data_IF_335018653471
#
_entry.id   IF_335018653471
#
_cell.length_a   1.000
_cell.length_b   1.000
_cell.length_c   1.000
_cell.angle_alpha   90.00
_cell.angle_beta   90.00
_cell.angle_gamma   90.00
#
_symmetry.space_group_name_H-M   'P 1'
#
loop_
_entity.id
_entity.type
_entity.pdbx_description
1 polymer ?
#
# COMPACT_ATOMS: atom_id res chain seq x y z
N UNK A 1 -25.43 -4.29 -2.30
CA UNK A 1 -23.77 -4.91 -2.00
C UNK A 1 -23.90 -5.54 -0.68
N UNK A 2 -24.45 -7.28 -0.90
CA UNK A 2 -24.86 -8.15 0.32
C UNK A 2 -23.40 -8.84 0.30
N UNK A 3 -22.66 -7.96 1.64
CA UNK A 3 -21.56 -8.83 2.20
C UNK A 3 -21.62 -10.09 2.80
N UNK A 4 -21.42 -10.88 2.24
CA UNK A 4 -21.79 -12.12 2.43
C UNK A 4 -20.63 -12.70 4.04
N UNK A 5 -21.18 -12.32 5.06
CA UNK A 5 -20.61 -12.33 6.25
C UNK A 5 -19.99 -13.73 6.61
N UNK A 6 -20.02 -14.97 6.01
CA UNK A 6 -19.38 -15.95 5.65
C UNK A 6 -17.78 -15.95 5.65
N UNK A 7 -17.48 -14.98 4.28
CA UNK A 7 -16.26 -14.38 3.96
C UNK A 7 -15.25 -13.82 5.27
N UNK A 8 -15.93 -13.28 6.10
CA UNK A 8 -15.23 -12.62 7.47
C UNK A 8 -14.76 -14.26 8.68
N UNK A 9 -15.52 -14.78 8.62
CA UNK A 9 -15.09 -16.08 9.38
C UNK A 9 -13.78 -17.08 8.96
N UNK A 10 -14.00 -17.40 7.63
CA UNK A 10 -13.04 -17.75 6.85
C UNK A 10 -11.49 -16.71 7.02
N UNK A 11 -11.60 -15.79 7.28
CA UNK A 11 -10.03 -14.92 7.52
C UNK A 11 -9.13 -15.40 8.73
N UNK A 12 -8.04 -15.77 8.02
CA UNK A 12 -7.09 -16.21 9.02
C UNK A 12 -6.36 -15.18 10.13
N UNK A 13 -6.93 -15.23 11.32
CA UNK A 13 -7.00 -14.14 12.04
C UNK A 13 -5.48 -13.93 12.89
N UNK A 14 -4.84 -15.32 12.83
CA UNK A 14 -3.40 -15.47 13.32
C UNK A 14 -2.29 -14.61 11.81
N UNK A 15 -2.50 -14.42 10.61
CA UNK A 15 -1.92 -13.64 9.77
C UNK A 15 -2.53 -12.32 9.90
N UNK A 16 -3.56 -11.84 10.26
CA UNK A 16 -4.02 -10.81 10.67
C UNK A 16 -3.37 -10.13 11.77
N UNK A 17 -3.14 -10.84 12.94
CA UNK A 17 -2.51 -10.19 14.00
C UNK A 17 -0.90 -10.07 14.32
N UNK A 18 -0.47 -11.49 13.49
CA UNK A 18 0.55 -11.14 13.04
C UNK A 18 1.54 -9.74 12.10
N UNK A 19 0.71 -9.84 11.31
CA UNK A 19 0.80 -8.11 10.26
C UNK A 19 0.40 -7.04 10.92
N UNK A 20 -0.36 -7.05 12.15
CA UNK A 20 -0.42 -5.42 13.12
C UNK A 20 0.70 -5.63 13.95
N UNK A 21 0.67 -7.19 14.14
CA UNK A 21 2.24 -7.00 15.32
C UNK A 21 3.47 -6.32 14.67
N UNK A 22 3.85 -6.72 13.43
CA UNK A 22 4.94 -6.25 12.86
C UNK A 22 4.69 -4.86 12.44
N UNK A 23 3.33 -3.91 12.00
CA UNK A 23 3.00 -2.81 11.81
C UNK A 23 3.30 -1.91 13.13
N UNK A 24 2.88 -2.59 14.30
CA UNK A 24 3.21 -1.65 15.82
C UNK A 24 4.75 -1.89 15.94
N UNK A 25 5.86 -2.69 15.64
CA UNK A 25 6.85 -2.62 15.89
C UNK A 25 7.73 -2.07 15.09
N UNK A 26 6.73 -2.02 13.80
CA UNK A 26 7.83 -1.21 12.82
C UNK A 26 7.25 0.37 12.99
N UNK A 27 6.45 0.80 13.77
CA UNK A 27 5.55 2.32 14.18
C UNK A 27 6.95 2.45 15.06
N UNK A 28 7.44 1.30 16.18
CA UNK A 28 8.31 1.91 17.39
C UNK A 28 9.53 1.83 16.67
N UNK A 29 9.80 1.08 15.61
CA UNK A 29 11.36 1.71 15.07
C UNK A 29 11.52 2.98 14.35
N UNK A 30 10.47 3.24 13.71
CA UNK A 30 10.40 4.49 13.17
C UNK A 30 10.69 5.74 14.01
N UNK A 31 10.17 5.44 15.24
CA UNK A 31 10.35 6.38 16.52
C UNK A 31 11.55 6.39 16.74
N UNK A 32 12.02 5.45 16.35
CA UNK A 32 13.53 5.15 17.20
C UNK A 32 14.49 5.96 16.17
N UNK A 33 14.06 5.47 14.68
CA UNK A 33 14.98 6.10 13.93
C UNK A 33 15.01 7.44 13.07
N UNK A 34 14.29 8.31 13.62
CA UNK A 34 13.84 9.50 13.35
C UNK A 34 14.25 10.52 14.33
N UNK A 35 14.18 9.74 15.47
CA UNK A 35 14.98 11.05 16.25
C UNK A 35 15.99 11.79 16.13
N UNK A 36 16.91 11.97 15.42
CA UNK A 36 17.96 12.49 14.72
C UNK A 36 17.46 13.47 13.79
N UNK A 37 16.50 13.45 13.26
CA UNK A 37 16.05 14.10 11.67
C UNK A 37 15.25 14.86 12.04
N UNK A 38 16.06 16.22 11.76
CA UNK A 38 15.49 18.03 11.91
C UNK A 38 13.97 18.04 11.37
N UNK A 39 13.55 17.25 10.68
CA UNK A 39 12.13 17.52 10.49
C UNK A 39 10.96 17.04 11.33
N UNK A 40 11.52 16.12 12.29
CA UNK A 40 10.71 15.89 13.64
C UNK A 40 10.36 14.60 13.73
N UNK A 41 10.37 13.79 14.68
CA UNK A 41 9.73 12.27 14.12
C UNK A 41 8.56 12.32 14.24
N UNK A 42 7.26 13.48 14.28
CA UNK A 42 6.11 13.71 14.45
C UNK A 42 5.62 13.69 12.71
N UNK A 43 6.12 14.20 12.21
CA UNK A 43 5.88 14.40 10.60
C UNK A 43 5.66 12.87 9.68
N UNK A 44 6.73 12.27 9.89
CA UNK A 44 7.07 10.58 9.90
C UNK A 44 5.87 10.09 9.96
N UNK A 45 6.14 9.93 11.77
CA UNK A 45 5.07 8.88 12.27
C UNK A 45 3.61 9.48 11.71
N UNK A 46 3.02 10.82 11.48
CA UNK A 46 1.77 10.87 11.14
C UNK A 46 1.80 9.74 9.81
N UNK A 47 2.42 10.34 8.76
CA UNK A 47 2.58 9.81 7.35
C UNK A 47 2.12 8.51 7.68
N UNK A 48 3.17 7.66 8.45
CA UNK A 48 2.84 6.37 8.53
C UNK A 48 1.75 6.12 9.29
N UNK A 49 1.19 6.68 10.17
CA UNK A 49 -0.67 6.22 10.29
C UNK A 49 -1.35 6.23 9.34
N UNK A 50 -1.42 7.44 8.45
CA UNK A 50 -2.01 7.45 7.50
C UNK A 50 -2.28 6.44 6.63
N UNK A 51 -0.86 6.04 6.04
CA UNK A 51 -0.64 5.45 5.15
C UNK A 51 -1.16 3.64 5.27
N UNK A 52 -1.02 3.73 7.39
CA UNK A 52 -1.34 2.39 7.33
C UNK A 52 -2.78 2.35 7.20
N UNK A 53 -3.63 3.56 8.05
CA UNK A 53 -5.30 3.44 7.84
C UNK A 53 -5.70 3.15 6.23
N UNK A 54 -4.81 3.80 5.66
CA UNK A 54 -5.04 3.76 3.78
C UNK A 54 -5.11 2.53 3.77
N UNK A 55 -4.02 2.01 4.18
CA UNK A 55 -3.83 0.36 3.35
C UNK A 55 -4.88 -0.91 4.45
N UNK A 56 -5.09 -0.39 5.33
CA UNK A 56 -6.12 -1.31 6.23
C UNK A 56 -7.70 -0.96 5.75
N UNK A 57 -7.72 0.38 4.90
CA UNK A 57 -9.19 0.57 4.57
C UNK A 57 -9.49 -0.52 3.15
N UNK A 58 -8.07 -0.75 2.65
CA UNK A 58 -7.97 -0.46 0.94
C UNK A 58 -8.68 -2.24 0.72
N UNK A 59 -7.16 -2.92 2.54
CA UNK A 59 -7.58 -4.22 2.26
C UNK A 59 -8.88 -4.93 2.51
N UNK A 60 -9.74 -3.82 3.10
CA UNK A 60 -10.81 -4.47 3.53
C UNK A 60 -11.73 -4.43 2.21
N UNK A 61 -11.57 -3.46 1.46
CA UNK A 61 -12.69 -3.39 0.31
C UNK A 61 -11.86 -4.39 -0.37
N UNK A 62 -10.73 -4.63 -1.03
CA UNK A 62 -11.10 -5.74 -1.86
C UNK A 62 -11.46 -7.03 -1.25
N UNK A 63 -10.97 -7.20 0.01
CA UNK A 63 -11.22 -8.46 0.62
C UNK A 63 -13.23 -8.96 1.01
N UNK A 64 -13.72 -7.82 0.43
CA UNK A 64 -15.62 -7.59 0.24
C UNK A 64 -15.67 -7.60 -0.88
N UNK A 65 -15.13 -7.48 -2.06
CA UNK A 65 -15.03 -8.30 -3.21
C UNK A 65 -14.79 -9.36 -3.77
N UNK A 66 -15.28 -9.97 -5.07
CA UNK A 66 -15.34 -11.34 -5.44
C UNK A 66 -13.84 -11.07 -6.19
N UNK A 67 -12.91 -12.29 -5.61
CA UNK A 67 -11.82 -12.42 -5.96
C UNK A 67 -11.89 -13.17 -7.19
N UNK A 68 -13.12 -13.42 -8.10
CA UNK A 68 -13.39 -14.50 -9.51
C UNK A 68 -13.36 -12.99 -10.28
N UNK A 69 -13.67 -11.84 -9.57
CA UNK A 69 -14.33 -10.89 -10.94
C UNK A 69 -12.57 -9.82 -10.95
N UNK A 70 -11.63 -10.54 -10.20
CA UNK A 70 -10.51 -9.58 -10.02
C UNK A 70 -9.63 -10.70 -10.72
N UNK A 71 -9.88 -12.17 -10.97
CA UNK A 71 -9.26 -12.62 -11.85
C UNK A 71 -9.42 -12.78 -12.97
N UNK A 72 -11.19 -12.49 -13.68
CA UNK A 72 -11.74 -11.94 -14.64
C UNK A 72 -10.71 -11.29 -15.62
N UNK A 73 -10.37 -9.61 -14.79
CA UNK A 73 -9.58 -9.18 -15.44
C UNK A 73 -8.37 -8.95 -15.31
N UNK A 74 -7.13 -9.63 -14.62
CA UNK A 74 -6.19 -9.83 -13.88
C UNK A 74 -5.60 -9.50 -15.48
N UNK A 75 -5.80 -9.77 -16.63
CA UNK A 75 -5.03 -9.45 -17.44
C UNK A 75 -5.30 -7.78 -18.08
N UNK A 76 -6.18 -7.29 -18.11
CA UNK A 76 -6.08 -5.71 -18.32
C UNK A 76 -5.59 -5.23 -17.07
N UNK A 77 -5.50 -5.62 -15.78
CA UNK A 77 -4.59 -5.19 -14.52
C UNK A 77 -3.22 -5.18 -14.71
N UNK A 78 -2.49 -6.59 -15.27
CA UNK A 78 -1.30 -6.69 -15.92
C UNK A 78 -0.79 -5.66 -16.90
N UNK A 79 -2.03 -5.22 -18.20
CA UNK A 79 -1.31 -4.52 -18.81
C UNK A 79 -1.29 -3.18 -18.74
N UNK A 80 -2.46 -2.73 -17.73
CA UNK A 80 -2.24 -1.36 -16.90
C UNK A 80 -0.99 -1.33 -16.49
N UNK A 81 -0.77 -1.88 -15.65
CA UNK A 81 0.94 -1.95 -14.62
C UNK A 81 1.68 -1.55 -15.72
N UNK A 82 1.88 -2.43 -16.42
CA UNK A 82 2.81 -2.85 -17.55
C UNK A 82 3.11 -1.08 -18.13
N UNK A 83 1.86 -0.91 -18.58
CA UNK A 83 2.12 0.58 -19.39
C UNK A 83 1.97 1.70 -18.24
N UNK A 84 1.93 1.46 -17.22
CA UNK A 84 2.55 2.67 -15.65
C UNK A 84 3.60 2.46 -15.63
N UNK A 85 4.74 1.24 -16.13
CA UNK A 85 5.92 1.43 -15.89
C UNK A 85 6.40 2.05 -16.62
N UNK A 86 5.97 1.97 -17.94
CA UNK A 86 6.23 2.65 -19.01
C UNK A 86 6.09 4.22 -19.04
N UNK A 87 5.27 4.85 -18.64
CA UNK A 87 4.33 5.95 -18.05
C UNK A 87 5.97 6.72 -16.77
N UNK A 88 6.31 5.70 -16.16
CA UNK A 88 7.51 6.40 -14.92
C UNK A 88 8.94 6.63 -15.47
N UNK A 89 9.13 6.36 -16.99
CA UNK A 89 10.50 6.82 -17.52
C UNK A 89 10.23 8.46 -18.32
N UNK A 90 8.86 8.59 -18.24
CA UNK A 90 8.84 9.99 -19.25
C UNK A 90 8.42 11.05 -17.93
N UNK A 91 7.55 10.20 -17.10
CA UNK A 91 6.85 11.01 -16.00
C UNK A 91 7.58 10.92 -14.62
N UNK A 92 8.27 10.10 -13.98
CA UNK A 92 8.72 9.42 -12.68
C UNK A 92 9.58 10.72 -12.13
N UNK A 93 9.36 11.00 -11.26
CA UNK A 93 10.69 11.59 -10.00
C UNK A 93 12.03 10.68 -9.90
N UNK A 94 12.65 11.23 -9.97
CA UNK A 94 14.17 10.76 -9.91
C UNK A 94 14.97 10.67 -8.46
N UNK A 95 14.91 9.61 -7.60
CA UNK A 95 15.04 9.05 -6.42
C UNK A 95 16.13 8.40 -5.99
N UNK A 96 16.73 8.39 -5.49
CA UNK A 96 18.18 7.71 -5.07
C UNK A 96 18.91 6.87 -6.49
N UNK A 97 19.48 8.05 -7.45
CA UNK A 97 19.70 7.68 -8.82
C UNK A 97 18.54 6.77 -9.61
N UNK A 98 17.59 6.63 -9.55
CA UNK A 98 16.54 5.57 -11.12
C UNK A 98 15.36 6.51 -10.49
N UNK A 99 14.66 6.59 -11.83
CA UNK A 99 13.11 6.98 -11.98
C UNK A 99 12.22 5.86 -11.59
N UNK A 100 11.32 6.11 -10.32
CA UNK A 100 10.68 4.62 -10.32
C UNK A 100 9.37 5.50 -9.56
N UNK A 101 8.98 6.78 -8.98
CA UNK A 101 7.75 6.89 -8.32
C UNK A 101 7.13 8.06 -9.15
N UNK A 102 5.64 8.03 -9.11
CA UNK A 102 4.76 8.90 -10.36
C UNK A 102 4.06 9.42 -8.80
N UNK A 103 3.97 10.95 -9.13
CA UNK A 103 3.43 12.17 -7.85
C UNK A 103 1.83 11.85 -8.70
N UNK A 104 1.40 11.39 -8.17
CA UNK A 104 -0.30 10.80 -8.43
C UNK A 104 -1.53 11.78 -7.46
N UNK A 105 -2.04 13.42 -7.85
CA UNK A 105 -2.09 14.21 -7.07
C UNK A 105 -2.14 14.53 -5.24
N UNK A 106 -0.29 14.49 -5.88
CA UNK A 106 0.73 14.49 -4.14
C UNK A 106 0.38 13.26 -3.75
N UNK A 107 0.49 12.24 -3.84
CA UNK A 107 0.89 10.48 -3.28
C UNK A 107 1.78 10.40 -4.41
N UNK A 108 2.82 9.96 -3.80
CA UNK A 108 3.84 9.16 -4.44
C UNK A 108 3.17 7.80 -4.58
N UNK A 109 3.54 7.46 -5.86
CA UNK A 109 3.10 6.18 -6.42
C UNK A 109 3.94 5.09 -7.20
N UNK A 110 4.22 3.82 -6.45
CA UNK A 110 5.54 3.12 -7.41
C UNK A 110 4.25 2.02 -8.49
N UNK A 111 4.71 2.02 -9.55
CA UNK A 111 3.39 1.29 -10.18
C UNK A 111 4.06 -0.37 -10.16
N UNK A 112 5.17 -0.63 -9.87
CA UNK A 112 6.00 -2.19 -9.67
C UNK A 112 5.22 -2.74 -8.69
N UNK A 113 4.60 -1.93 -7.42
CA UNK A 113 3.46 -2.49 -6.63
C UNK A 113 2.36 -3.30 -7.13
N UNK A 114 2.03 -2.56 -8.66
CA UNK A 114 0.98 -3.50 -9.19
C UNK A 114 1.24 -4.67 -9.91
N UNK A 115 2.27 -4.99 -10.10
CA UNK A 115 3.05 -6.57 -10.74
C UNK A 115 2.98 -7.42 -9.52
#
# INVERSE_FOLDING_TARGET
MRIDKRRLYHLDWYLIINGLALLFVGLINLISATRSIEAGPYMLFTKQLVAIFIGVILVAVVTAYDYRLIAAYSKYWYLGALLLILVVFIAGSEGGGARRWLNVFGIPFQPSELM
#
